data_IF_432634763086
#
_entry.id   IF_432634763086
#
_cell.length_a   1.000
_cell.length_b   1.000
_cell.length_c   1.000
_cell.angle_alpha   90.00
_cell.angle_beta   90.00
_cell.angle_gamma   90.00
#
_symmetry.space_group_name_H-M   'P 1'
#
loop_
_entity.id
_entity.type
_entity.pdbx_description
1 polymer ?
#
# COMPACT_ATOMS: atom_id res chain seq x y z
N UNK A 1 58.61 -32.61 -72.44
CA UNK A 1 58.75 -31.86 -71.92
C UNK A 1 57.55 -31.46 -71.02
N UNK A 2 56.60 -31.78 -70.27
CA UNK A 2 55.15 -31.39 -69.91
C UNK A 2 55.03 -32.33 -68.91
N UNK A 3 55.98 -32.85 -68.09
CA UNK A 3 55.73 -33.51 -66.68
C UNK A 3 56.19 -32.78 -65.35
N UNK A 4 57.05 -31.30 -65.44
CA UNK A 4 57.46 -30.66 -64.67
C UNK A 4 56.56 -29.71 -64.37
N UNK A 5 55.53 -29.07 -65.29
CA UNK A 5 54.69 -27.81 -64.94
C UNK A 5 53.26 -28.56 -64.39
N UNK A 6 52.85 -29.52 -64.06
CA UNK A 6 52.04 -30.48 -63.01
C UNK A 6 52.21 -30.53 -61.85
N UNK A 7 53.08 -30.28 -61.27
CA UNK A 7 53.85 -30.33 -59.98
C UNK A 7 54.03 -28.90 -59.21
N UNK A 8 54.50 -28.26 -60.48
CA UNK A 8 54.26 -26.44 -60.05
C UNK A 8 52.57 -26.16 -60.13
N UNK A 9 51.97 -26.50 -60.48
CA UNK A 9 50.39 -25.70 -59.84
C UNK A 9 49.77 -26.35 -59.22
N UNK A 10 50.04 -27.94 -58.01
CA UNK A 10 49.82 -28.56 -57.57
C UNK A 10 50.14 -27.80 -56.25
N UNK A 11 51.49 -27.37 -56.28
CA UNK A 11 52.15 -26.99 -54.46
C UNK A 11 51.27 -25.64 -54.97
N UNK A 12 51.03 -24.65 -56.24
CA UNK A 12 50.79 -23.35 -56.12
C UNK A 12 49.20 -23.26 -55.23
N UNK A 13 48.64 -24.43 -55.67
CA UNK A 13 47.08 -24.58 -55.25
C UNK A 13 46.86 -24.71 -53.53
N UNK A 14 47.81 -25.84 -53.47
CA UNK A 14 48.01 -26.33 -51.69
C UNK A 14 48.49 -25.15 -51.61
N UNK A 15 49.43 -24.14 -51.60
CA UNK A 15 49.94 -22.71 -50.80
C UNK A 15 49.07 -21.88 -50.89
N UNK A 16 47.62 -21.82 -51.81
CA UNK A 16 46.67 -20.68 -52.15
C UNK A 16 45.68 -21.17 -50.86
N UNK A 17 45.37 -22.74 -51.01
CA UNK A 17 44.57 -23.36 -49.70
C UNK A 17 44.89 -23.30 -48.42
N UNK A 18 46.43 -23.39 -48.34
CA UNK A 18 46.77 -23.51 -47.14
C UNK A 18 46.57 -21.94 -46.60
N UNK A 19 47.21 -20.97 -46.92
CA UNK A 19 46.50 -19.33 -46.85
C UNK A 19 45.06 -18.94 -46.49
N UNK A 20 44.32 -19.95 -47.48
CA UNK A 20 42.92 -19.37 -47.48
C UNK A 20 42.68 -20.15 -46.12
N UNK A 21 42.52 -21.11 -45.74
CA UNK A 21 42.20 -21.80 -44.06
C UNK A 21 42.71 -20.81 -43.25
N UNK A 22 43.93 -20.77 -43.04
CA UNK A 22 44.79 -19.76 -41.85
C UNK A 22 43.84 -18.30 -42.00
N UNK A 23 43.85 -18.37 -42.80
CA UNK A 23 42.80 -16.96 -43.01
C UNK A 23 41.31 -17.21 -42.17
N UNK A 24 40.80 -18.15 -42.81
CA UNK A 24 39.57 -18.39 -42.63
C UNK A 24 39.37 -18.86 -40.79
N UNK A 25 40.62 -19.71 -40.47
CA UNK A 25 40.56 -19.97 -38.91
C UNK A 25 41.05 -18.52 -38.03
N UNK A 26 42.03 -17.88 -38.30
CA UNK A 26 42.16 -16.68 -37.71
C UNK A 26 40.75 -15.80 -37.77
N UNK A 27 40.07 -15.30 -38.67
CA UNK A 27 39.06 -14.66 -38.75
C UNK A 27 37.78 -15.16 -37.55
N UNK A 28 37.68 -16.62 -37.80
CA UNK A 28 36.59 -17.54 -36.83
C UNK A 28 36.99 -17.41 -35.65
N UNK A 29 38.62 -17.29 -35.20
CA UNK A 29 38.78 -17.16 -33.65
C UNK A 29 38.67 -15.96 -33.01
N UNK A 30 39.02 -15.02 -33.94
CA UNK A 30 38.45 -13.15 -33.87
C UNK A 30 37.14 -13.35 -33.25
N UNK A 31 36.07 -14.04 -34.05
CA UNK A 31 34.58 -13.75 -34.22
C UNK A 31 34.09 -14.39 -32.84
N UNK A 32 34.86 -15.68 -32.33
CA UNK A 32 34.98 -16.52 -31.06
C UNK A 32 35.05 -15.73 -29.88
N UNK A 33 36.31 -15.41 -29.77
CA UNK A 33 36.91 -14.06 -28.58
C UNK A 33 35.49 -13.33 -28.64
N UNK A 34 35.42 -12.58 -29.43
CA UNK A 34 34.66 -11.25 -29.20
C UNK A 34 33.25 -11.59 -28.54
N UNK A 35 32.21 -13.02 -29.18
CA UNK A 35 31.32 -13.42 -28.62
C UNK A 35 31.67 -14.05 -27.32
N UNK A 36 32.50 -14.97 -27.41
CA UNK A 36 32.65 -14.93 -25.45
C UNK A 36 32.92 -13.55 -24.71
N UNK A 37 33.45 -12.41 -24.99
CA UNK A 37 33.88 -11.61 -24.52
C UNK A 37 32.23 -10.89 -24.22
N UNK A 38 31.42 -10.44 -25.17
CA UNK A 38 29.99 -10.13 -25.64
C UNK A 38 28.84 -10.92 -24.56
N UNK A 39 29.23 -11.83 -24.24
CA UNK A 39 28.61 -12.84 -23.53
C UNK A 39 29.21 -13.26 -22.09
N UNK A 40 30.13 -12.92 -21.46
CA UNK A 40 30.86 -12.36 -20.42
C UNK A 40 30.50 -10.87 -19.96
N UNK A 41 30.70 -10.13 -20.66
CA UNK A 41 29.75 -8.54 -20.42
C UNK A 41 28.60 -8.75 -20.19
N UNK A 42 27.88 -9.69 -20.67
CA UNK A 42 26.36 -9.49 -20.65
C UNK A 42 25.85 -9.84 -19.37
N UNK A 43 26.15 -11.16 -19.10
CA UNK A 43 26.08 -11.94 -17.93
C UNK A 43 26.72 -11.00 -16.18
N UNK A 44 27.88 -10.29 -16.48
CA UNK A 44 28.30 -9.23 -15.75
C UNK A 44 27.79 -8.04 -15.80
N UNK A 45 26.58 -7.23 -16.60
CA UNK A 45 25.44 -7.05 -16.46
C UNK A 45 24.29 -6.98 -15.75
N UNK A 46 23.77 -8.60 -16.27
CA UNK A 46 22.65 -8.64 -15.18
C UNK A 46 23.37 -9.11 -13.80
N UNK A 47 23.98 -9.14 -13.28
CA UNK A 47 24.85 -9.80 -11.98
C UNK A 47 24.74 -8.36 -11.63
N UNK A 48 25.48 -6.64 -12.00
CA UNK A 48 25.59 -5.60 -11.56
C UNK A 48 24.18 -5.06 -11.43
N UNK A 49 23.26 -5.57 -12.16
CA UNK A 49 22.19 -4.71 -12.45
C UNK A 49 20.89 -5.69 -10.65
N UNK A 50 21.08 -7.33 -10.39
CA UNK A 50 20.57 -7.63 -9.52
C UNK A 50 21.03 -6.96 -8.23
N UNK A 51 22.69 -6.72 -8.05
CA UNK A 51 23.12 -6.43 -7.12
C UNK A 51 22.55 -5.03 -6.64
N UNK A 52 22.76 -4.14 -7.83
CA UNK A 52 22.15 -2.74 -7.54
C UNK A 52 20.80 -2.44 -7.04
N UNK A 53 19.72 -3.56 -7.57
CA UNK A 53 18.31 -4.15 -7.22
C UNK A 53 18.04 -4.23 -5.66
N UNK A 54 18.78 -5.24 -5.41
CA UNK A 54 19.20 -5.68 -4.11
C UNK A 54 19.91 -4.13 -3.36
N UNK A 55 20.34 -3.91 -3.63
CA UNK A 55 21.32 -1.84 -2.71
C UNK A 55 19.64 -1.38 -2.96
N UNK A 56 18.85 -1.15 -4.11
CA UNK A 56 18.15 -0.31 -4.03
C UNK A 56 16.84 -0.50 -2.85
N UNK A 57 16.20 -2.00 -2.65
CA UNK A 57 15.52 -2.50 -1.94
C UNK A 57 16.15 -2.47 -0.84
N UNK A 58 17.15 -2.49 -0.07
CA UNK A 58 17.74 -1.99 1.22
C UNK A 58 17.70 -0.48 1.80
N UNK A 59 18.13 0.16 0.44
CA UNK A 59 17.58 1.51 0.52
C UNK A 59 16.41 2.22 1.23
N UNK A 60 15.40 1.30 0.34
CA UNK A 60 13.66 1.64 0.60
C UNK A 60 13.48 1.48 2.04
N UNK A 61 14.11 -0.23 2.59
CA UNK A 61 13.35 -0.64 3.59
C UNK A 61 15.02 0.71 4.55
N UNK A 62 15.39 0.78 4.23
CA UNK A 62 16.14 2.21 5.40
C UNK A 62 15.42 2.94 5.50
N UNK A 63 15.04 3.78 4.89
CA UNK A 63 13.63 4.81 4.35
C UNK A 63 12.77 5.28 5.28
N UNK A 64 11.77 3.73 5.00
CA UNK A 64 10.57 3.30 5.79
C UNK A 64 11.05 3.21 7.21
N UNK A 65 12.11 2.46 7.83
CA UNK A 65 12.44 2.19 9.26
C UNK A 65 12.42 3.30 9.85
N UNK A 66 13.34 4.42 9.53
CA UNK A 66 13.93 5.81 9.75
C UNK A 66 12.96 6.65 9.47
N UNK A 67 11.71 6.20 8.89
CA UNK A 67 10.74 7.33 8.31
C UNK A 67 11.34 8.53 7.52
N UNK A 68 10.64 8.86 6.28
CA UNK A 68 10.92 9.63 5.47
C UNK A 68 11.30 10.60 5.67
N UNK A 69 10.75 11.85 6.71
CA UNK A 69 11.35 12.92 7.34
C UNK A 69 12.45 13.03 8.00
N UNK A 70 12.75 11.94 8.82
CA UNK A 70 13.68 11.95 8.91
C UNK A 70 15.23 11.80 8.16
N UNK A 71 14.93 11.52 7.49
CA UNK A 71 15.76 11.10 6.27
C UNK A 71 15.83 12.42 5.04
N UNK A 72 14.88 12.92 4.89
CA UNK A 72 14.99 14.12 4.39
C UNK A 72 15.67 15.05 5.20
N UNK A 73 15.17 15.10 6.44
CA UNK A 73 16.11 16.55 7.36
C UNK A 73 17.67 15.96 7.45
N UNK A 74 18.30 14.85 7.30
CA UNK A 74 19.53 14.27 7.41
C UNK A 74 20.11 14.89 5.95
N UNK A 75 19.29 14.33 4.48
CA UNK A 75 19.62 14.56 3.33
C UNK A 75 19.63 15.80 2.76
N UNK A 76 18.73 17.16 3.43
CA UNK A 76 18.86 18.14 3.33
C UNK A 76 20.21 19.25 2.85
N UNK A 77 21.29 19.19 3.34
CA UNK A 77 22.35 19.41 3.41
C UNK A 77 23.33 18.77 2.33
N UNK A 78 23.21 17.51 2.29
CA UNK A 78 24.29 16.60 1.26
C UNK A 78 23.75 15.72 0.91
N UNK A 79 23.88 14.98 0.35
CA UNK A 79 24.23 13.13 -0.04
C UNK A 79 24.18 12.39 0.71
N UNK A 80 23.16 11.59 1.50
CA UNK A 80 23.26 10.59 2.85
C UNK A 80 24.42 9.51 1.76
N UNK A 81 25.01 8.67 2.07
CA UNK A 81 25.56 7.67 2.25
C UNK A 81 25.33 6.57 2.69
N UNK A 82 24.80 5.80 2.49
CA UNK A 82 24.39 4.36 3.48
C UNK A 82 25.29 3.38 3.10
N UNK A 83 25.63 2.98 3.92
CA UNK A 83 26.49 1.54 4.30
C UNK A 83 25.27 0.45 4.15
N UNK A 84 26.62 0.02 2.87
CA UNK A 84 25.70 -1.45 2.59
C UNK A 84 25.68 -2.64 3.52
N UNK A 85 24.93 -3.67 3.43
CA UNK A 85 25.48 -4.85 3.90
C UNK A 85 26.75 -5.49 3.09
N UNK A 86 27.17 -6.61 4.09
CA UNK A 86 28.67 -7.07 4.04
C UNK A 86 28.38 -7.91 2.55
N UNK A 87 27.28 -8.62 1.84
CA UNK A 87 26.96 -9.27 0.87
C UNK A 87 26.99 -8.37 -0.32
N UNK A 88 26.59 -7.14 0.03
CA UNK A 88 26.33 -6.30 -1.27
C UNK A 88 27.55 -4.75 -0.91
N UNK A 89 28.84 -5.53 -0.56
CA UNK A 89 29.69 -4.51 -0.59
C UNK A 89 30.72 -4.42 -2.32
N UNK A 90 31.21 -3.42 -2.11
CA UNK A 90 31.28 -2.57 -3.24
C UNK A 90 30.67 -1.77 -4.28
N UNK A 91 29.12 -1.84 -3.54
CA UNK A 91 28.20 -0.23 -4.01
C UNK A 91 28.11 0.16 -3.41
N UNK A 92 27.55 1.44 -4.18
CA UNK A 92 27.27 2.98 -3.08
C UNK A 92 25.77 3.35 -3.62
N UNK A 93 25.43 3.13 -2.44
CA UNK A 93 23.63 3.44 -2.29
C UNK A 93 23.99 4.75 -1.52
N UNK A 94 23.01 5.76 -2.46
CA UNK A 94 22.96 7.07 -1.94
C UNK A 94 21.67 7.95 -1.99
N UNK A 95 20.88 8.72 -0.80
CA UNK A 95 20.37 9.56 -0.69
C UNK A 95 20.01 10.56 -0.96
N UNK A 96 19.41 11.21 -1.83
CA UNK A 96 19.50 12.77 -1.99
C UNK A 96 18.05 13.16 -1.81
N UNK A 97 18.13 14.72 -1.62
CA UNK A 97 16.37 15.54 -1.01
C UNK A 97 16.66 16.08 -2.46
N UNK A 98 15.23 15.74 -2.97
CA UNK A 98 14.78 16.62 -4.07
C UNK A 98 13.65 17.53 -3.97
N UNK A 99 13.49 17.94 -2.58
CA UNK A 99 12.20 18.83 -2.44
C UNK A 99 11.54 17.72 -1.67
N UNK A 100 10.17 17.95 -2.04
CA UNK A 100 8.95 16.97 -1.29
C UNK A 100 9.44 15.58 -1.73
N UNK A 101 10.64 15.08 -2.13
CA UNK A 101 10.82 14.03 -2.86
C UNK A 101 12.36 13.04 -2.12
N UNK A 102 12.54 12.21 -1.58
CA UNK A 102 13.88 11.30 -1.61
C UNK A 102 14.56 10.46 -3.01
N UNK A 103 15.61 10.96 -3.45
CA UNK A 103 15.68 10.30 -4.58
C UNK A 103 17.34 9.15 -4.32
N UNK A 104 16.69 8.14 -4.09
CA UNK A 104 17.50 7.13 -4.03
C UNK A 104 18.50 6.44 -5.16
N UNK A 105 19.45 6.24 -5.03
CA UNK A 105 20.57 6.09 -6.44
C UNK A 105 21.23 4.84 -5.67
N UNK A 106 21.05 3.36 -6.61
CA UNK A 106 22.17 2.20 -5.71
C UNK A 106 22.93 1.80 -6.94
N UNK A 107 24.54 2.04 -6.68
CA UNK A 107 25.71 1.51 -7.75
C UNK A 107 26.02 0.27 -7.62
N UNK A 108 25.97 -0.92 -8.26
CA UNK A 108 26.47 -1.77 -7.99
C UNK A 108 27.66 -2.62 -9.16
N UNK A 109 28.89 -3.32 -8.98
CA UNK A 109 29.49 -3.44 -10.12
C UNK A 109 29.43 -5.36 -9.79
N UNK A 110 29.91 -6.06 -11.21
CA UNK A 110 29.89 -7.33 -11.23
C UNK A 110 31.15 -7.87 -9.88
N UNK A 111 31.16 -9.11 -9.64
CA UNK A 111 31.90 -9.56 -8.57
C UNK A 111 33.16 -10.27 -8.95
N UNK A 112 32.90 -10.11 -10.33
CA UNK A 112 34.00 -10.69 -10.78
C UNK A 112 35.44 -10.06 -11.02
N UNK A 113 35.13 -8.52 -10.38
CA UNK A 113 36.36 -7.60 -10.78
C UNK A 113 36.36 -6.95 -12.10
N UNK A 114 35.05 -7.21 -12.65
CA UNK A 114 34.91 -6.13 -14.18
C UNK A 114 34.60 -5.00 -14.26
N UNK A 115 34.77 -4.32 -14.60
CA UNK A 115 34.39 -2.88 -14.53
C UNK A 115 33.14 -2.46 -14.91
N UNK A 116 32.02 -3.31 -15.72
CA UNK A 116 30.78 -3.76 -15.41
C UNK A 116 29.68 -3.27 -14.14
N UNK A 117 29.00 -1.84 -14.13
CA UNK A 117 28.44 -1.36 -13.26
C UNK A 117 27.16 -0.82 -13.89
N UNK A 118 26.34 -1.08 -12.85
CA UNK A 118 24.53 -0.57 -13.56
C UNK A 118 24.03 0.11 -12.12
N UNK A 119 23.15 1.09 -12.40
CA UNK A 119 23.14 2.55 -11.63
C UNK A 119 21.53 2.12 -12.05
N UNK A 120 20.74 2.30 -10.36
CA UNK A 120 19.43 2.16 -10.47
C UNK A 120 19.13 3.28 -9.53
N UNK A 121 17.57 3.89 -10.16
CA UNK A 121 17.20 5.11 -9.36
C UNK A 121 16.28 5.22 -9.27
N UNK A 122 15.59 5.75 -7.81
CA UNK A 122 14.05 5.71 -7.71
C UNK A 122 13.76 6.53 -7.06
N UNK A 123 13.03 7.69 -7.22
CA UNK A 123 12.05 8.47 -6.77
C UNK A 123 11.11 8.30 -5.18
N UNK A 124 11.19 8.37 -4.05
CA UNK A 124 10.61 8.07 -2.95
C UNK A 124 9.91 9.48 -2.39
N UNK A 125 8.47 9.82 -2.51
CA UNK A 125 8.39 11.24 -2.05
C UNK A 125 7.87 10.53 -0.63
N UNK A 126 7.65 11.87 -0.01
CA UNK A 126 6.99 11.39 1.30
C UNK A 126 5.64 11.93 1.21
N UNK A 127 5.12 12.70 0.07
CA UNK A 127 3.83 13.06 -0.16
C UNK A 127 3.10 12.23 -0.63
N UNK A 128 1.90 11.21 -0.26
CA UNK A 128 0.68 11.16 -0.91
C UNK A 128 1.05 10.51 -1.62
N UNK A 129 1.55 9.06 -2.21
CA UNK A 129 1.42 8.67 -2.81
C UNK A 129 0.49 7.35 -2.48
N UNK A 130 -0.08 7.38 -0.93
CA UNK A 130 -1.27 6.84 -0.85
C UNK A 130 -2.34 7.56 -0.65
N UNK A 131 -3.13 7.52 -1.72
CA UNK A 131 -4.22 8.09 -1.84
C UNK A 131 -4.94 7.26 -2.18
N UNK A 132 -4.97 6.56 -1.66
CA UNK A 132 -5.45 4.98 -1.28
C UNK A 132 -6.37 4.72 0.09
N UNK A 133 -7.67 4.76 0.17
CA UNK A 133 -7.91 4.02 1.09
C UNK A 133 -7.01 2.66 1.54
N UNK A 134 -6.27 2.70 2.80
CA UNK A 134 -5.79 1.60 2.85
C UNK A 134 -6.06 0.25 2.26
N UNK A 135 -5.11 -0.02 1.57
CA UNK A 135 -5.63 -1.91 1.48
C UNK A 135 -6.23 -3.00 2.54
N UNK A 136 -6.48 -2.26 3.23
CA UNK A 136 -6.17 -2.91 4.56
C UNK A 136 -7.29 -2.86 5.03
N UNK A 137 -8.44 -3.55 5.45
CA UNK A 137 -9.78 -3.58 6.35
C UNK A 137 -9.63 -2.56 7.84
N UNK A 138 -8.93 -2.94 8.77
CA UNK A 138 -8.89 -2.31 9.85
C UNK A 138 -7.68 -1.18 9.72
N UNK A 139 -7.93 0.07 9.90
CA UNK A 139 -6.78 0.74 10.42
C UNK A 139 -6.99 2.04 11.51
N UNK A 140 -6.23 1.41 12.71
CA UNK A 140 -6.28 2.66 13.67
C UNK A 140 -4.79 3.13 14.43
N UNK A 141 -5.05 4.48 14.80
CA UNK A 141 -3.46 5.39 15.07
C UNK A 141 -3.38 4.49 16.47
N UNK A 142 -4.29 4.15 17.34
CA UNK A 142 -4.29 3.37 18.63
C UNK A 142 -4.66 2.27 18.86
N UNK A 143 -5.10 1.45 19.82
CA UNK A 143 -5.29 0.33 19.70
C UNK A 143 -6.11 -0.62 19.10
N UNK A 144 -6.61 -1.71 18.80
CA UNK A 144 -7.79 -2.65 18.34
C UNK A 144 -8.11 -3.45 19.08
N UNK A 145 -9.29 -3.29 19.54
CA UNK A 145 -9.76 -4.53 20.28
C UNK A 145 -10.84 -4.98 20.16
N UNK A 146 -10.82 -6.73 20.22
CA UNK A 146 -11.67 -7.68 19.71
C UNK A 146 -12.21 -8.26 20.47
N UNK A 147 -13.40 -8.47 21.33
CA UNK A 147 -14.18 -8.76 22.69
C UNK A 147 -15.14 -9.92 21.89
N UNK A 148 -15.51 -10.31 20.69
CA UNK A 148 -16.62 -10.70 20.14
C UNK A 148 -16.35 -11.86 19.07
N UNK A 149 -17.53 -12.29 18.40
CA UNK A 149 -17.22 -13.20 17.26
C UNK A 149 -16.63 -12.31 15.93
N UNK A 150 -15.53 -11.90 15.64
CA UNK A 150 -15.29 -11.28 14.11
C UNK A 150 -14.42 -11.65 13.33
N UNK A 151 -14.33 -11.91 11.84
CA UNK A 151 -13.94 -12.56 10.70
C UNK A 151 -13.49 -11.35 9.98
N UNK A 152 -11.91 -10.97 9.67
CA UNK A 152 -11.42 -9.94 8.98
C UNK A 152 -11.04 -11.01 7.60
N UNK A 153 -11.22 -10.61 6.65
CA UNK A 153 -10.82 -11.32 5.24
C UNK A 153 -10.23 -9.64 4.40
N UNK A 154 -8.94 -10.68 4.12
CA UNK A 154 -8.11 -9.60 2.84
C UNK A 154 -7.62 -10.98 2.09
N UNK A 155 -7.93 -10.52 1.20
CA UNK A 155 -7.22 -11.59 -0.23
C UNK A 155 -6.63 -10.96 -1.25
N UNK A 156 -6.54 -9.64 -0.66
CA UNK A 156 -6.09 -8.98 -1.69
C UNK A 156 -4.69 -8.42 -1.68
N UNK A 157 -4.69 -8.34 -0.59
CA UNK A 157 -3.36 -7.37 0.31
C UNK A 157 -3.22 -8.54 1.72
N UNK A 158 -1.82 -8.63 2.14
CA UNK A 158 -1.57 -9.54 2.81
C UNK A 158 -1.43 -9.30 4.86
N UNK A 159 -2.25 -8.24 5.08
CA UNK A 159 -2.62 -7.03 5.72
C UNK A 159 -4.16 -6.95 6.02
N UNK A 160 -4.87 -7.49 7.27
CA UNK A 160 -5.82 -7.67 8.05
C UNK A 160 -6.16 -6.03 8.84
N UNK A 161 -4.76 -6.19 9.79
CA UNK A 161 -5.18 -5.11 10.72
C UNK A 161 -3.72 -4.52 10.86
N UNK A 162 -3.83 -3.30 11.05
CA UNK A 162 -2.62 -2.25 11.28
C UNK A 162 -2.87 -1.65 12.25
N UNK A 163 -2.56 -1.60 13.42
CA UNK A 163 -2.78 -0.41 14.56
C UNK A 163 -1.16 -0.06 15.43
N UNK A 164 -1.34 1.49 15.43
CA UNK A 164 -0.25 1.90 16.19
C UNK A 164 -0.05 1.33 17.58
N UNK A 165 -0.91 0.99 18.72
CA UNK A 165 -0.67 0.30 19.84
C UNK A 165 -1.09 -1.27 19.41
N UNK A 166 -1.19 -1.64 20.91
CA UNK A 166 -1.37 -3.26 20.92
C UNK A 166 -3.34 -3.61 20.29
N UNK A 167 -3.27 -4.80 19.20
CA UNK A 167 -4.23 -5.76 19.23
C UNK A 167 -4.12 -6.45 19.72
N UNK A 168 -5.48 -6.37 20.47
CA UNK A 168 -6.18 -7.45 21.36
C UNK A 168 -6.99 -8.43 20.80
N UNK A 169 -7.19 -9.32 20.14
CA UNK A 169 -7.76 -10.27 19.61
C UNK A 169 -8.33 -11.26 20.72
N UNK A 170 -9.50 -10.86 21.04
CA UNK A 170 -9.72 -12.09 22.27
C UNK A 170 -11.00 -12.41 21.51
N UNK A 171 -11.81 -13.07 22.54
CA UNK A 171 -13.36 -14.20 22.22
C UNK A 171 -12.78 -14.66 20.93
N UNK A 172 -13.77 -14.96 20.05
CA UNK A 172 -13.71 -15.87 18.39
C UNK A 172 -13.06 -15.43 17.32
N UNK A 173 -12.35 -14.67 17.34
CA UNK A 173 -11.79 -13.86 16.30
C UNK A 173 -10.73 -14.43 15.50
N UNK A 174 -11.47 -14.13 14.37
CA UNK A 174 -10.22 -15.02 13.30
C UNK A 174 -9.77 -14.35 11.93
N UNK A 175 -8.34 -13.89 11.18
CA UNK A 175 -8.43 -13.13 9.91
C UNK A 175 -7.62 -13.90 9.34
N UNK A 176 -8.36 -13.66 7.78
CA UNK A 176 -8.03 -14.51 6.64
C UNK A 176 -7.20 -13.55 5.66
N UNK A 177 -6.69 -14.64 4.69
CA UNK A 177 -5.71 -13.67 4.19
C UNK A 177 -5.39 -14.88 2.67
N UNK A 178 -5.14 -14.66 1.46
CA UNK A 178 -4.30 -15.34 0.69
C UNK A 178 -3.39 -15.69 0.63
N UNK A 179 -3.14 -17.19 0.47
CA UNK A 179 -1.49 -17.76 0.94
C UNK A 179 -1.11 -18.59 -0.04
N UNK A 180 -0.38 -18.62 -0.74
CA UNK A 180 0.36 -19.49 -1.96
C UNK A 180 -0.55 -19.29 -3.23
N UNK A 181 -1.63 -18.10 -3.55
CA UNK A 181 -2.56 -18.14 -4.30
C UNK A 181 -3.89 -19.14 -3.58
N UNK A 182 -3.94 -19.30 -2.48
CA UNK A 182 -5.13 -19.75 -1.95
C UNK A 182 -6.00 -18.55 -0.63
N UNK A 183 -7.34 -18.45 -1.88
CA UNK A 183 -8.06 -17.62 -0.39
C UNK A 183 -8.32 -18.27 0.77
N UNK A 184 -8.95 -16.94 1.49
CA UNK A 184 -9.23 -17.60 3.01
C UNK A 184 -8.54 -18.41 3.76
N UNK A 185 -7.61 -17.94 3.85
CA UNK A 185 -6.50 -19.18 4.84
C UNK A 185 -6.35 -18.28 6.00
N UNK A 186 -6.51 -19.16 6.87
CA UNK A 186 -6.45 -18.58 8.56
C UNK A 186 -5.11 -18.24 8.91
N UNK A 187 -4.99 -16.87 9.15
CA UNK A 187 -3.47 -16.17 9.47
C UNK A 187 -3.28 -15.92 11.16
N UNK A 188 -3.97 -15.06 11.51
CA UNK A 188 -4.49 -15.32 13.02
C UNK A 188 -5.65 -15.41 13.47
N UNK A 189 -5.75 -15.91 14.78
CA UNK A 189 -6.81 -16.10 15.76
C UNK A 189 -6.57 -15.62 16.87
N UNK A 190 -7.76 -15.83 18.22
CA UNK A 190 -7.16 -15.17 19.43
C UNK A 190 -6.42 -16.15 20.33
N UNK A 191 -5.71 -17.38 19.44
CA UNK A 191 -4.84 -17.89 20.62
C UNK A 191 -3.14 -17.80 19.44
N UNK A 192 -3.28 -17.48 18.33
CA UNK A 192 -2.26 -17.42 17.35
C UNK A 192 -2.20 -16.19 16.82
N UNK A 193 -0.86 -15.46 16.51
CA UNK A 193 -0.79 -14.11 15.72
C UNK A 193 -0.38 -14.27 14.11
N UNK A 194 -0.78 -14.19 13.22
CA UNK A 194 -0.33 -14.21 12.15
C UNK A 194 0.47 -12.86 11.43
N UNK A 195 0.96 -13.22 10.42
CA UNK A 195 2.14 -12.13 10.06
C UNK A 195 1.09 -11.06 9.10
N UNK A 196 -0.10 -10.97 9.49
CA UNK A 196 -1.38 -10.00 8.54
C UNK A 196 -1.50 -9.24 9.63
N UNK A 197 -1.14 -8.93 10.94
CA UNK A 197 -1.86 -7.81 11.74
C UNK A 197 -0.63 -7.45 12.49
N UNK A 198 -0.19 -5.76 12.00
CA UNK A 198 0.60 -5.23 12.62
C UNK A 198 0.42 -4.55 13.81
N UNK A 199 0.72 -4.75 14.55
CA UNK A 199 0.63 -4.12 16.21
C UNK A 199 1.54 -2.75 17.08
N UNK A 200 1.63 -2.03 17.42
CA UNK A 200 2.57 -1.47 18.17
C UNK A 200 3.19 -0.46 17.40
N UNK A 201 2.95 -0.21 16.00
CA UNK A 201 3.70 0.54 15.06
C UNK A 201 3.80 2.18 15.48
N UNK A 202 4.74 2.29 15.83
CA UNK A 202 5.49 3.54 16.47
C UNK A 202 5.15 4.67 15.26
N UNK A 203 5.59 4.47 14.37
CA UNK A 203 4.63 5.52 13.08
C UNK A 203 3.27 5.82 13.26
N UNK A 204 3.10 5.00 13.26
CA UNK A 204 1.27 5.02 13.43
C UNK A 204 0.54 5.58 14.61
N UNK A 205 0.93 4.97 15.43
CA UNK A 205 0.69 5.41 17.03
C UNK A 205 0.90 6.79 17.25
N UNK A 206 2.75 7.63 16.61
CA UNK A 206 2.90 9.13 16.33
C UNK A 206 2.47 10.03 15.36
N UNK A 207 2.02 9.40 14.36
CA UNK A 207 1.39 10.32 13.30
C UNK A 207 0.64 11.36 14.10
N UNK A 208 0.01 12.17 13.26
CA UNK A 208 -1.20 13.34 14.20
C UNK A 208 -2.26 13.08 13.02
N UNK A 209 -3.25 13.18 13.33
CA UNK A 209 -4.78 13.40 12.30
C UNK A 209 -4.66 13.55 10.99
N UNK A 210 -3.81 14.68 11.16
CA UNK A 210 -3.64 15.34 9.35
C UNK A 210 -3.05 14.55 8.88
N UNK A 211 -1.41 13.82 9.22
CA UNK A 211 -0.55 13.41 8.79
C UNK A 211 -1.26 11.47 8.38
N UNK A 212 -2.07 10.78 9.22
CA UNK A 212 -2.96 9.78 8.79
C UNK A 212 -4.06 10.12 7.82
N UNK A 213 -4.83 11.17 7.76
CA UNK A 213 -5.76 11.56 6.41
C UNK A 213 -4.84 12.04 5.34
N UNK A 214 -3.88 12.84 5.30
CA UNK A 214 -2.90 12.76 3.63
C UNK A 214 -2.48 11.42 3.90
N UNK A 215 -2.07 10.60 4.90
CA UNK A 215 -1.50 9.41 3.90
C UNK A 215 -2.06 8.59 3.20
N UNK A 216 -3.59 8.73 3.79
CA UNK A 216 -4.43 8.03 3.39
C UNK A 216 -5.81 8.33 2.31
N UNK A 217 -5.97 9.49 2.46
CA UNK A 217 -6.71 10.30 1.74
C UNK A 217 -6.96 11.34 1.21
N UNK A 218 -4.98 12.35 1.31
CA UNK A 218 -5.01 13.07 0.62
C UNK A 218 -6.32 14.44 1.33
N UNK A 219 -6.20 14.35 2.78
CA UNK A 219 -6.94 14.92 3.18
C UNK A 219 -6.21 15.51 4.80
N UNK A 220 -6.13 17.25 4.52
CA UNK A 220 -5.73 17.26 5.92
C UNK A 220 -6.59 17.34 7.34
N UNK A 221 -7.49 17.28 6.84
CA UNK A 221 -8.71 17.14 8.40
C UNK A 221 -10.05 16.22 7.80
N UNK A 222 -10.66 16.17 8.53
CA UNK A 222 -12.07 15.20 8.18
C UNK A 222 -13.03 16.38 7.68
N UNK A 223 -12.72 17.52 8.31
CA UNK A 223 -13.47 18.32 7.51
C UNK A 223 -13.17 18.60 5.91
N UNK A 224 -12.27 18.51 5.49
CA UNK A 224 -12.20 18.25 4.13
C UNK A 224 -12.80 17.79 3.48
N UNK A 225 -13.09 16.50 3.74
CA UNK A 225 -13.57 15.39 3.33
C UNK A 225 -15.20 15.98 2.55
N UNK A 226 -15.65 17.23 3.42
CA UNK A 226 -16.56 17.63 3.06
C UNK A 226 -16.75 19.04 2.09
N UNK A 227 -15.58 18.88 1.54
CA UNK A 227 -15.24 20.35 0.69
C UNK A 227 -15.79 20.12 -0.68
N UNK A 228 -16.31 18.91 -1.15
CA UNK A 228 -16.53 18.60 -2.30
C UNK A 228 -17.65 17.96 -2.75
N UNK A 229 -18.35 17.39 -1.53
CA UNK A 229 -19.93 17.00 -1.81
C UNK A 229 -21.00 17.85 -1.30
N UNK A 230 -21.96 17.98 -2.21
CA UNK A 230 -23.03 18.22 -2.11
C UNK A 230 -24.20 18.42 -0.96
N UNK A 231 -23.58 17.44 -0.25
CA UNK A 231 -24.24 17.25 1.07
C UNK A 231 -23.58 17.58 2.55
N UNK A 232 -22.45 18.38 2.34
CA UNK A 232 -21.93 19.07 3.30
C UNK A 232 -21.71 20.32 3.64
N UNK A 233 -22.79 20.53 4.71
CA UNK A 233 -22.45 21.85 5.18
C UNK A 233 -22.16 21.79 6.88
N UNK A 234 -20.92 22.19 7.23
CA UNK A 234 -20.53 21.68 8.24
C UNK A 234 -21.73 22.00 9.02
N UNK A 235 -21.93 21.19 10.34
CA UNK A 235 -22.98 21.52 11.38
C UNK A 235 -24.44 21.24 10.40
N UNK A 236 -24.56 20.92 9.47
CA UNK A 236 -25.98 19.98 8.54
C UNK A 236 -26.05 19.27 9.51
N UNK A 237 -25.01 18.04 9.79
CA UNK A 237 -25.86 16.42 9.92
C UNK A 237 -24.99 16.90 11.99
N UNK A 238 -25.73 16.83 12.61
CA UNK A 238 -25.07 16.86 14.49
C UNK A 238 -25.20 15.55 14.73
N UNK A 239 -26.16 15.01 14.41
CA UNK A 239 -26.18 13.43 14.46
C UNK A 239 -26.64 12.65 13.35
N UNK A 240 -26.42 10.97 13.54
CA UNK A 240 -27.42 10.32 12.20
C UNK A 240 -28.94 10.77 12.29
N UNK A 241 -29.47 10.80 13.72
CA UNK A 241 -30.93 11.02 13.46
C UNK A 241 -31.05 12.56 12.82
N UNK A 242 -30.26 13.23 12.69
CA UNK A 242 -30.40 14.36 11.77
C UNK A 242 -30.46 14.05 10.29
N UNK A 243 -29.12 13.21 9.76
CA UNK A 243 -29.04 13.34 8.39
C UNK A 243 -30.35 11.87 8.04
N UNK A 244 -30.67 10.98 8.99
CA UNK A 244 -31.33 10.29 8.51
C UNK A 244 -32.67 11.09 8.28
N UNK A 245 -33.14 11.84 8.98
CA UNK A 245 -34.50 12.62 8.50
C UNK A 245 -34.44 13.36 7.90
N UNK A 246 -33.56 14.02 7.18
CA UNK A 246 -33.03 15.00 6.40
C UNK A 246 -32.85 13.93 4.93
N UNK A 247 -32.62 12.66 5.17
CA UNK A 247 -33.01 11.64 4.04
C UNK A 247 -34.09 10.93 3.71
N UNK A 248 -35.18 10.95 4.75
CA UNK A 248 -36.60 10.57 4.35
C UNK A 248 -37.18 11.26 4.02
N UNK A 249 -36.92 13.18 4.12
CA UNK A 249 -37.81 13.89 3.41
C UNK A 249 -37.30 13.77 1.99
N UNK A 250 -38.43 13.45 1.22
CA UNK A 250 -38.33 13.52 -0.38
C UNK A 250 -37.51 13.94 -1.52
N UNK A 251 -36.78 14.56 -1.03
CA UNK A 251 -35.43 14.92 -1.71
C UNK A 251 -34.21 14.69 -1.30
N UNK A 252 -34.03 14.00 -0.27
CA UNK A 252 -32.92 13.09 -0.19
C UNK A 252 -32.73 11.41 -0.92
N UNK A 253 -34.11 11.00 -0.81
CA UNK A 253 -34.16 9.87 -1.86
C UNK A 253 -33.31 9.82 -2.98
N UNK A 254 -33.65 11.02 -3.67
CA UNK A 254 -33.22 11.15 -5.32
C UNK A 254 -31.15 11.55 -5.18
N UNK A 255 -30.73 11.76 -4.15
CA UNK A 255 -29.17 11.39 -3.93
C UNK A 255 -28.90 10.42 -3.53
N UNK A 256 -29.36 9.25 -2.68
CA UNK A 256 -29.38 7.57 -3.01
C UNK A 256 -29.29 6.80 -4.11
N UNK A 257 -30.75 7.22 -5.21
CA UNK A 257 -30.96 6.57 -6.40
C UNK A 257 -30.23 7.24 -7.76
N UNK A 258 -29.69 8.53 -7.21
CA UNK A 258 -28.85 8.85 -8.35
C UNK A 258 -27.63 8.63 -8.35
N UNK A 259 -26.59 7.34 -9.35
CA UNK A 259 -25.61 6.76 -8.49
C UNK A 259 -24.72 7.80 -9.03
N UNK A 260 -24.59 9.51 -9.58
CA UNK A 260 -23.83 10.22 -10.29
C UNK A 260 -24.03 10.88 -8.55
N UNK A 261 -24.26 10.80 -7.98
CA UNK A 261 -24.38 11.82 -6.34
C UNK A 261 -22.92 11.07 -5.61
N UNK A 262 -21.87 11.85 -5.34
CA UNK A 262 -21.34 11.39 -3.76
C UNK A 262 -22.03 10.89 -2.94
N UNK A 263 -21.52 9.64 -2.10
CA UNK A 263 -22.07 8.78 -1.11
C UNK A 263 -21.55 8.87 0.38
N UNK A 264 -21.08 10.48 0.51
CA UNK A 264 -20.05 10.91 1.63
C UNK A 264 -20.92 11.37 2.00
N UNK A 265 -21.10 11.42 3.47
CA UNK A 265 -21.55 11.47 4.41
C UNK A 265 -20.75 12.04 5.92
N UNK A 266 -20.71 13.33 5.75
CA UNK A 266 -20.07 14.16 7.27
C UNK A 266 -21.27 14.12 8.05
N UNK A 267 -20.38 14.04 9.39
CA UNK A 267 -20.96 14.02 10.48
C UNK A 267 -20.38 14.89 11.42
N UNK A 268 -20.65 16.03 12.43
CA UNK A 268 -19.83 17.04 13.11
C UNK A 268 -20.43 16.77 14.13
N UNK A 269 -20.50 15.63 15.02
CA UNK A 269 -21.46 15.59 16.03
C UNK A 269 -21.03 17.21 17.46
N UNK A 270 -22.15 18.27 17.79
CA UNK A 270 -22.03 19.17 18.70
C UNK A 270 -21.90 19.02 19.87
N UNK A 271 -21.63 17.63 20.43
CA UNK A 271 -21.96 17.31 21.61
C UNK A 271 -20.60 16.81 22.54
N UNK A 272 -20.43 17.35 23.95
CA UNK A 272 -19.14 16.97 24.01
C UNK A 272 -19.08 14.78 23.63
N UNK A 273 -18.46 14.47 23.26
CA UNK A 273 -18.35 12.76 23.64
C UNK A 273 -17.99 12.40 24.73
N UNK A 274 -17.10 12.97 25.06
CA UNK A 274 -16.50 12.46 26.42
C UNK A 274 -15.14 12.09 25.82
N UNK A 275 -14.07 11.51 27.39
CA UNK A 275 -12.97 10.78 27.17
C UNK A 275 -12.89 9.50 26.78
N UNK A 276 -14.32 8.38 27.01
CA UNK A 276 -14.05 7.65 27.31
C UNK A 276 -13.30 6.44 26.38
N UNK A 277 -12.70 5.50 26.94
CA UNK A 277 -11.86 4.68 25.73
C UNK A 277 -12.78 3.83 25.36
N UNK A 278 -12.24 3.21 23.85
CA UNK A 278 -13.36 2.31 22.64
C UNK A 278 -13.19 1.22 23.65
N UNK A 279 -12.79 0.78 24.83
CA UNK A 279 -12.89 -0.57 25.97
C UNK A 279 -13.71 -0.10 26.92
N UNK A 280 -13.92 0.76 27.02
CA UNK A 280 -14.78 0.84 28.75
C UNK A 280 -16.05 0.44 28.04
N UNK A 281 -17.26 0.08 28.86
CA UNK A 281 -18.29 -0.85 28.98
C UNK A 281 -19.15 0.86 29.07
N UNK A 282 -18.88 1.71 29.60
CA UNK A 282 -19.51 2.81 29.76
C UNK A 282 -19.20 4.31 29.25
N UNK A 283 -20.00 5.21 29.14
CA UNK A 283 -19.66 6.27 28.43
C UNK A 283 -19.88 6.35 27.33
N UNK A 284 -20.49 5.53 26.23
CA UNK A 284 -20.77 5.80 24.95
C UNK A 284 -22.19 6.52 24.43
N UNK A 285 -23.13 6.85 25.90
CA UNK A 285 -24.57 7.66 25.19
C UNK A 285 -24.37 9.17 24.45
N UNK A 286 -23.30 9.50 24.23
CA UNK A 286 -22.95 11.21 23.49
C UNK A 286 -22.07 10.72 22.47
N UNK A 287 -21.90 9.21 22.38
CA UNK A 287 -21.26 8.85 20.59
C UNK A 287 -22.19 8.60 19.93
N UNK A 288 -21.90 9.30 18.50
CA UNK A 288 -22.75 9.51 17.56
C UNK A 288 -23.17 7.99 16.88
N UNK A 289 -24.71 7.55 17.06
CA UNK A 289 -25.27 6.10 17.27
C UNK A 289 -25.58 6.08 15.31
N UNK A 290 -24.95 4.99 14.29
CA UNK A 290 -24.67 4.70 13.15
C UNK A 290 -25.94 3.35 13.61
N UNK A 291 -26.87 3.52 12.54
CA UNK A 291 -27.55 1.99 12.07
C UNK A 291 -27.42 1.91 11.00
N UNK A 292 -26.42 1.28 10.82
CA UNK A 292 -26.02 0.49 9.05
C UNK A 292 -27.36 0.10 8.59
N UNK A 293 -28.45 -0.25 9.25
CA UNK A 293 -29.75 -0.71 8.30
C UNK A 293 -30.18 0.34 7.54
N UNK A 294 -30.03 1.63 8.24
CA UNK A 294 -30.55 2.75 7.52
C UNK A 294 -29.76 3.08 5.84
N UNK A 295 -28.66 2.74 5.75
CA UNK A 295 -27.67 2.81 4.94
C UNK A 295 -27.50 1.83 3.74
N UNK A 296 -27.41 0.62 4.14
CA UNK A 296 -26.88 -0.34 3.68
C UNK A 296 -28.09 -1.16 2.50
N UNK A 297 -28.99 -0.72 2.33
CA UNK A 297 -29.66 -0.96 1.20
C UNK A 297 -29.49 -0.29 0.44
N UNK A 298 -28.94 1.01 0.46
CA UNK A 298 -28.40 2.18 -0.65
C UNK A 298 -27.52 1.86 -1.47
N UNK A 299 -26.49 1.07 -0.57
CA UNK A 299 -24.69 0.54 -0.84
C UNK A 299 -24.83 -0.55 -2.27
N UNK A 300 -23.50 -0.59 -2.67
CA UNK A 300 -23.37 -1.80 -2.99
C UNK A 300 -21.60 -1.51 -3.90
N UNK A 301 -21.32 -2.57 -4.45
CA UNK A 301 -19.80 -2.52 -4.83
C UNK A 301 -19.51 -1.65 -5.78
N UNK A 302 -20.08 -1.11 -6.50
CA UNK A 302 -20.30 -0.05 -7.62
C UNK A 302 -20.65 1.36 -6.78
N UNK A 303 -21.03 1.36 -5.81
CA UNK A 303 -21.67 2.61 -4.97
C UNK A 303 -21.54 2.53 -3.52
N UNK A 304 -19.84 2.55 -2.73
CA UNK A 304 -20.16 2.75 -1.82
C UNK A 304 -20.04 3.66 -1.17
N UNK A 305 -20.32 3.70 0.32
CA UNK A 305 -20.72 5.18 0.88
C UNK A 305 -19.56 5.29 1.81
N UNK A 306 -19.34 6.26 1.74
CA UNK A 306 -17.76 6.73 2.56
C UNK A 306 -18.56 7.53 3.76
N UNK A 307 -18.75 7.19 4.99
CA UNK A 307 -18.99 7.68 6.17
C UNK A 307 -18.13 8.36 7.09
N UNK A 308 -17.46 9.50 7.12
CA UNK A 308 -16.98 10.70 7.68
C UNK A 308 -17.56 10.96 9.29
N UNK A 309 -16.90 10.75 10.47
CA UNK A 309 -17.21 11.47 11.56
C UNK A 309 -16.11 12.27 12.41
N UNK A 310 -16.37 13.47 12.41
CA UNK A 310 -15.44 14.25 13.28
C UNK A 310 -15.65 14.31 14.51
N UNK A 311 -16.22 12.77 14.85
CA UNK A 311 -15.98 12.53 16.31
C UNK A 311 -16.03 10.84 16.38
N UNK A 312 -16.18 10.25 17.72
CA UNK A 312 -16.75 9.15 17.92
C UNK A 312 -18.19 8.30 17.79
N UNK A 313 -17.70 7.17 17.67
CA UNK A 313 -18.81 6.53 16.66
C UNK A 313 -19.43 5.18 17.46
N UNK A 314 -20.33 4.96 16.82
CA UNK A 314 -21.15 3.60 18.11
C UNK A 314 -22.03 2.85 16.75
N UNK A 315 -21.37 2.16 16.40
CA UNK A 315 -22.36 1.34 15.14
C UNK A 315 -22.86 0.07 15.99
N UNK A 316 -24.45 0.18 15.52
CA UNK A 316 -25.25 -0.55 16.37
C UNK A 316 -26.71 -1.19 15.24
N UNK A 317 -27.58 -1.89 15.73
CA UNK A 317 -28.47 -2.69 14.86
C UNK A 317 -28.49 -2.78 13.42
N UNK A 318 -27.92 -3.82 13.39
CA UNK A 318 -27.32 -4.27 11.95
C UNK A 318 -28.05 -5.58 12.14
N UNK A 319 -28.86 -5.97 11.15
CA UNK A 319 -29.39 -7.39 10.86
C UNK A 319 -27.99 -8.59 10.63
N UNK A 320 -28.20 -9.59 10.63
CA UNK A 320 -27.11 -10.72 10.89
C UNK A 320 -26.80 -10.91 9.17
N UNK A 321 -28.08 -10.27 8.20
CA UNK A 321 -28.17 -10.43 6.93
C UNK A 321 -27.50 -9.12 6.00
N UNK A 322 -27.51 -8.32 6.87
CA UNK A 322 -27.21 -6.78 6.45
C UNK A 322 -25.39 -6.33 5.44
N UNK A 323 -25.52 -6.46 4.09
CA UNK A 323 -24.05 -6.05 4.18
C UNK A 323 -24.05 -4.70 3.82
N UNK A 324 -23.38 -3.61 4.29
CA UNK A 324 -22.66 -2.96 3.56
C UNK A 324 -21.25 -2.55 3.05
N UNK A 325 -21.53 -1.78 2.22
CA UNK A 325 -20.13 -1.57 1.24
C UNK A 325 -19.83 -0.19 1.76
N UNK A 326 -18.54 0.10 2.04
CA UNK A 326 -18.25 1.09 2.24
C UNK A 326 -16.76 1.18 3.04
N UNK A 327 -16.65 2.74 3.35
CA UNK A 327 -15.61 2.84 4.52
C UNK A 327 -16.17 4.23 5.48
N UNK A 328 -16.02 3.71 6.52
CA UNK A 328 -15.89 4.80 7.88
C UNK A 328 -14.83 5.33 8.60
N UNK A 329 -14.91 6.40 8.58
CA UNK A 329 -13.75 7.44 9.05
C UNK A 329 -14.23 7.99 10.27
N UNK A 330 -13.69 7.74 11.45
CA UNK A 330 -13.91 8.81 12.85
C UNK A 330 -12.69 8.31 13.80
N UNK A 331 -12.76 9.38 14.81
CA UNK A 331 -11.48 9.13 15.59
C UNK A 331 -11.76 8.10 16.84
N UNK A 332 -13.12 7.58 17.31
CA UNK A 332 -12.75 6.33 18.33
C UNK A 332 -14.11 5.35 17.41
N UNK A 333 -13.90 4.34 17.29
CA UNK A 333 -15.24 3.29 16.23
C UNK A 333 -15.44 2.40 17.37
N UNK A 334 -16.80 2.14 17.47
CA UNK A 334 -17.49 1.03 18.61
C UNK A 334 -18.16 0.14 17.73
N UNK A 335 -18.00 -1.00 17.54
CA UNK A 335 -19.04 -1.75 16.38
C UNK A 335 -19.68 -3.09 17.54
N UNK A 336 -21.26 -2.95 17.90
CA UNK A 336 -21.69 -3.53 18.62
C UNK A 336 -22.98 -4.59 18.36
N UNK A 337 -22.96 -4.72 17.07
CA UNK A 337 -24.03 -5.59 16.27
C UNK A 337 -23.51 -6.03 15.21
N UNK A 338 -23.52 -7.55 14.87
CA UNK A 338 -23.22 -8.40 13.72
C UNK A 338 -23.52 -7.79 12.16
N UNK A 339 -22.93 -7.91 11.06
CA UNK A 339 -23.47 -7.72 9.98
C UNK A 339 -22.18 -7.79 9.19
N UNK A 340 -22.68 -7.86 7.94
CA UNK A 340 -21.23 -8.23 6.50
C UNK A 340 -20.98 -6.53 6.20
N UNK A 341 -19.73 -6.64 6.28
CA UNK A 341 -19.01 -5.60 6.10
C UNK A 341 -17.78 -5.84 4.68
N UNK A 342 -18.16 -4.76 3.43
CA UNK A 342 -17.24 -5.02 1.90
C UNK A 342 -16.67 -3.80 2.26
N UNK A 343 -15.48 -3.44 2.96
CA UNK A 343 -14.78 -2.45 2.90
C UNK A 343 -13.70 -2.14 3.84
N UNK A 344 -13.85 -1.21 4.94
CA UNK A 344 -12.92 -0.99 5.54
C UNK A 344 -13.11 0.38 6.92
N UNK A 345 -12.26 0.15 7.95
CA UNK A 345 -12.42 1.68 8.79
C UNK A 345 -11.13 1.70 9.10
N UNK A 346 -11.49 3.14 9.41
CA UNK A 346 -10.06 3.78 9.70
C UNK A 346 -10.37 4.96 10.79
N UNK A 347 -9.23 4.89 12.02
CA UNK A 347 -9.72 5.43 13.14
C UNK A 347 -8.19 6.14 13.70
N UNK A 348 -8.47 7.51 14.31
CA UNK A 348 -7.42 8.28 14.16
C UNK A 348 -7.14 8.28 15.41
N UNK A 349 -7.89 7.04 16.51
CA UNK A 349 -7.29 7.21 17.56
C UNK A 349 -7.56 5.61 18.21
N UNK A 350 -9.23 4.78 18.22
CA UNK A 350 -9.03 2.87 18.46
C UNK A 350 -10.69 2.47 17.80
N UNK A 351 -10.30 1.46 17.52
CA UNK A 351 -11.16 0.31 17.26
C UNK A 351 -11.62 -0.46 18.23
N UNK A 352 -13.22 -0.54 18.70
CA UNK A 352 -13.42 -1.44 19.55
C UNK A 352 -14.48 -2.84 18.81
N UNK A 353 -14.44 -3.83 18.58
CA UNK A 353 -15.42 -4.99 17.87
C UNK A 353 -16.36 -5.83 19.39
N UNK A 354 -16.91 -4.89 19.82
CA UNK A 354 -17.74 -5.68 20.62
C UNK A 354 -18.70 -6.51 20.48
N UNK A 355 -19.55 -6.49 19.08
CA UNK A 355 -20.45 -7.47 18.59
C UNK A 355 -20.28 -8.79 18.39
N UNK A 356 -21.30 -9.79 18.19
CA UNK A 356 -21.15 -10.89 17.55
C UNK A 356 -21.42 -11.06 15.83
N UNK A 357 -20.81 -12.07 15.33
CA UNK A 357 -20.89 -11.86 14.19
C UNK A 357 -20.94 -11.02 12.81
N UNK A 358 -19.40 -10.22 13.45
CA UNK A 358 -19.17 -9.09 12.12
C UNK A 358 -18.15 -10.08 11.50
N UNK A 359 -18.54 -9.98 10.00
CA UNK A 359 -17.27 -10.49 8.87
C UNK A 359 -17.17 -9.30 8.27
N UNK A 360 -16.09 -8.81 8.16
CA UNK A 360 -15.53 -8.08 7.16
C UNK A 360 -14.22 -8.43 6.24
N UNK A 361 -14.95 -7.99 4.94
CA UNK A 361 -13.68 -8.24 4.32
C UNK A 361 -13.35 -7.04 3.19
N UNK A 362 -12.20 -7.14 2.95
CA UNK A 362 -11.56 -5.69 1.81
C UNK A 362 -12.13 -6.26 0.82
N UNK A 363 -13.01 -5.06 -0.07
CA UNK A 363 -13.52 -5.65 -1.32
C UNK A 363 -12.60 -4.38 -2.46
N UNK A 364 -12.01 -5.31 -3.09
CA UNK A 364 -10.84 -4.17 -3.69
C UNK A 364 -11.77 -3.68 -5.14
N UNK A 365 -12.98 -3.89 -5.19
CA UNK A 365 -13.70 -3.09 -6.21
C UNK A 365 -14.56 -1.49 -5.48
N UNK A 366 -14.85 -1.72 -3.82
CA UNK A 366 -15.41 -1.15 -3.45
C UNK A 366 -14.64 -0.40 -2.92
N UNK A 367 -13.32 -0.30 -2.48
CA UNK A 367 -12.05 0.64 -2.33
C UNK A 367 -11.44 1.18 -3.17
N UNK A 368 -11.55 0.48 -4.82
CA UNK A 368 -11.31 1.44 -6.12
C UNK A 368 -12.47 2.52 -6.52
N UNK A 369 -13.70 1.72 -6.05
CA UNK A 369 -14.61 3.10 -6.33
C UNK A 369 -14.75 4.03 -5.00
N UNK A 370 -14.44 4.11 -3.81
CA UNK A 370 -14.00 5.05 -3.04
C UNK A 370 -13.45 5.62 -3.72
N UNK A 371 -11.50 5.10 -4.08
CA UNK A 371 -10.51 5.96 -4.57
C UNK A 371 -10.73 6.82 -5.55
N UNK A 372 -11.73 6.33 -6.29
CA UNK A 372 -12.26 7.14 -8.35
C UNK A 372 -12.76 8.58 -7.97
N UNK A 373 -13.65 8.65 -6.32
CA UNK A 373 -13.91 9.20 -5.91
C UNK A 373 -13.09 10.21 -5.13
N UNK A 374 -12.20 9.90 -4.70
CA UNK A 374 -10.96 10.22 -3.87
C UNK A 374 -10.13 11.16 -4.36
N UNK A 375 -9.19 10.22 -5.71
CA UNK A 375 -8.11 10.24 -5.99
C UNK A 375 -8.05 11.02 -7.40
N UNK A 376 -7.74 12.27 -8.00
CA UNK A 376 -6.89 12.49 -9.13
C UNK A 376 -5.37 13.02 -8.98
N UNK A 377 -4.45 12.59 -8.45
CA UNK A 377 -2.63 11.77 -9.50
C UNK A 377 -2.26 10.83 -8.68
N UNK A 378 -2.47 9.90 -9.93
CA UNK A 378 -1.31 8.92 -9.96
C UNK A 378 0.20 9.91 -9.87
N UNK A 379 1.25 9.66 -9.01
CA UNK A 379 2.23 9.79 -9.77
C UNK A 379 3.15 8.23 -10.00
N UNK A 380 2.90 7.61 -10.97
CA UNK A 380 3.47 6.48 -11.48
C UNK A 380 4.97 6.71 -11.42
N UNK A 381 6.10 5.20 -10.43
CA UNK A 381 6.61 5.76 -10.07
C UNK A 381 7.83 6.05 -11.39
N UNK A 382 8.34 6.48 -11.24
CA UNK A 382 9.49 7.12 -12.51
C UNK A 382 10.52 5.94 -12.04
N UNK A 383 10.28 4.84 -12.27
CA UNK A 383 11.75 3.95 -12.27
C UNK A 383 12.23 3.99 -13.96
N UNK A 384 13.75 4.13 -13.45
CA UNK A 384 14.97 4.28 -14.93
C UNK A 384 16.14 3.93 -14.58
N UNK A 385 16.39 2.48 -15.23
CA UNK A 385 17.23 1.79 -15.71
C UNK A 385 18.30 2.90 -17.03
N UNK A 386 19.32 2.82 -16.59
CA UNK A 386 20.38 3.66 -17.00
C UNK A 386 21.90 2.52 -17.59
#
# INVERSE_FOLDING_TARGET
MHHKQKGIATLLTAVVLLVAVTVISFYTSEIVIKDKQLVANAAAGVEAFDRAQSGLDFGLAYVYSQGIASVASASSSSVLNLDLPAELAGGLLTVSNAGSSLVLTSRAYSEDGSTVSRVITQEVSSSTAANLPPAVPVVTKGGTTISGSFDVTNNEESLTIWSGEEADLGGSSSTYISIDGNDNQLSTSSSTRGPDVIESDQNLANATEEELLESFFNRSSMSDFCSDSINCSPGQYESWSNFTNAFTDSKSLDLLEDPSLSRRIYLEPNVDQGTASCDDNNGFNDWTDIQINDIAPYTSEDNPAVIVVDGNVKIGNAGNNTTFYGVIIAKKVRITAGFNWEGGVVATNCVHFGGGGISMNLNKTVIDAVNEEVSQVRVEGSWRDW
#
